data_IF_751501137185
#
_entry.id   IF_751501137185
#
_cell.length_a   1.000
_cell.length_b   1.000
_cell.length_c   1.000
_cell.angle_alpha   90.00
_cell.angle_beta   90.00
_cell.angle_gamma   90.00
#
_symmetry.space_group_name_H-M   'P 1'
#
loop_
_entity.id
_entity.type
_entity.pdbx_description
1 polymer ?
#
# COMPACT_ATOMS: atom_id res chain seq x y z
N UNK A 1 39.76 -3.90 -15.95
CA UNK A 1 38.56 -3.88 -16.53
C UNK A 1 37.20 -4.14 -15.29
N UNK A 2 36.88 -2.33 -14.99
CA UNK A 2 36.40 -2.40 -14.21
C UNK A 2 34.89 -2.70 -14.00
N UNK A 3 34.37 -3.30 -12.98
CA UNK A 3 33.25 -4.22 -12.39
C UNK A 3 31.97 -3.09 -12.74
N UNK A 4 31.03 -3.89 -13.74
CA UNK A 4 30.04 -3.16 -13.35
C UNK A 4 29.02 -3.94 -12.61
N UNK A 5 29.39 -3.86 -11.13
CA UNK A 5 28.74 -4.83 -10.16
C UNK A 5 27.76 -3.50 -9.24
N UNK A 6 27.75 -2.19 -9.39
CA UNK A 6 26.84 -1.47 -9.01
C UNK A 6 25.39 -0.63 -9.69
N UNK A 7 24.49 -1.62 -10.21
CA UNK A 7 23.08 -1.37 -10.86
C UNK A 7 22.03 -1.81 -10.29
N UNK A 8 21.35 -1.00 -9.59
CA UNK A 8 20.21 -1.68 -8.95
C UNK A 8 18.84 -0.85 -9.21
N UNK A 9 17.43 -1.78 -9.38
CA UNK A 9 16.59 -1.35 -9.78
C UNK A 9 15.77 -1.21 -8.31
N UNK A 10 15.03 -0.02 -7.80
CA UNK A 10 14.40 0.52 -7.21
C UNK A 10 12.87 0.10 -7.78
N UNK A 11 12.07 -0.90 -6.82
CA UNK A 11 10.79 -0.87 -7.64
C UNK A 11 10.00 -0.64 -6.36
N UNK A 12 8.59 -0.26 -7.01
CA UNK A 12 7.15 -0.08 -5.72
C UNK A 12 7.74 1.33 -4.69
N UNK A 13 8.62 2.29 -5.14
CA UNK A 13 9.19 3.38 -4.16
C UNK A 13 9.78 2.79 -3.30
N UNK A 14 10.63 2.13 -3.17
CA UNK A 14 11.85 1.44 -2.07
C UNK A 14 11.45 0.18 -1.77
N UNK A 15 10.13 -0.71 -1.61
CA UNK A 15 9.45 -1.59 -1.26
C UNK A 15 10.21 -3.09 -1.22
N UNK A 16 10.60 -3.16 -2.64
CA UNK A 16 11.85 -3.90 -3.42
C UNK A 16 12.64 -3.38 -4.05
N UNK A 17 14.74 -3.80 -3.89
CA UNK A 17 15.43 -3.38 -4.36
C UNK A 17 16.02 -4.51 -5.14
N UNK A 18 16.01 -4.62 -6.69
CA UNK A 18 16.08 -5.59 -7.13
C UNK A 18 18.11 -5.90 -7.81
N UNK A 19 18.60 -6.31 -7.89
CA UNK A 19 20.28 -6.45 -8.99
C UNK A 19 19.53 -6.62 -10.43
N UNK A 20 20.47 -5.50 -11.49
CA UNK A 20 20.11 -5.70 -12.83
C UNK A 20 20.35 -6.92 -13.09
N UNK A 21 20.70 -8.33 -12.24
CA UNK A 21 20.15 -9.76 -13.01
C UNK A 21 18.65 -10.32 -12.29
N UNK A 22 17.96 -9.42 -11.70
CA UNK A 22 17.00 -9.78 -11.15
C UNK A 22 17.33 -10.51 -9.92
N UNK A 23 17.91 -10.72 -8.99
CA UNK A 23 18.46 -11.18 -7.79
C UNK A 23 17.38 -10.04 -6.70
N UNK A 24 17.05 -10.43 -5.81
CA UNK A 24 15.99 -9.36 -4.97
C UNK A 24 17.46 -9.13 -3.58
N UNK A 25 17.62 -7.88 -3.58
CA UNK A 25 18.62 -7.48 -2.53
C UNK A 25 17.81 -7.11 -1.25
N UNK A 26 17.12 -6.15 -1.13
CA UNK A 26 16.31 -6.17 -0.22
C UNK A 26 14.66 -6.02 -0.43
N UNK A 27 13.32 -6.39 0.33
CA UNK A 27 12.49 -6.08 0.38
C UNK A 27 11.89 -6.19 1.78
N UNK A 28 11.15 -4.83 1.63
CA UNK A 28 10.06 -4.12 2.53
C UNK A 28 9.12 -4.40 2.96
N UNK A 29 8.32 -5.60 2.92
CA UNK A 29 6.67 -5.37 2.97
C UNK A 29 6.12 -4.63 3.84
N UNK A 30 4.56 -4.34 3.65
CA UNK A 30 3.88 -3.85 4.69
C UNK A 30 3.54 -5.35 5.76
N UNK A 31 3.83 -5.47 7.03
CA UNK A 31 3.76 -6.59 8.10
C UNK A 31 2.17 -7.03 8.06
N UNK A 32 1.98 -8.37 8.18
CA UNK A 32 0.43 -8.88 8.41
C UNK A 32 0.06 -8.17 9.64
N UNK A 33 0.64 -7.86 10.31
CA UNK A 33 0.15 -6.89 11.79
C UNK A 33 -0.22 -4.84 11.53
N UNK A 34 0.47 -4.62 10.84
CA UNK A 34 0.50 -2.81 10.39
C UNK A 34 -0.72 -3.26 9.02
N UNK A 35 -0.76 -4.37 8.20
CA UNK A 35 -1.76 -4.22 7.30
C UNK A 35 -3.71 -4.45 8.11
N UNK A 36 -3.53 -5.45 9.06
CA UNK A 36 -4.52 -5.39 9.60
C UNK A 36 -4.88 -3.90 10.93
N UNK A 37 -4.09 -3.32 11.14
CA UNK A 37 -4.57 -2.37 11.66
C UNK A 37 -4.67 -1.03 10.94
N UNK A 38 -4.51 -0.98 9.30
CA UNK A 38 -4.43 -0.17 8.45
C UNK A 38 -5.70 -0.58 8.06
N UNK A 39 -6.68 -1.73 7.24
CA UNK A 39 -7.67 -1.93 7.30
C UNK A 39 -8.76 -1.78 8.50
N UNK A 40 -8.33 -2.16 9.51
CA UNK A 40 -9.26 -1.86 11.02
C UNK A 40 -8.97 -0.13 10.91
N UNK A 41 -8.33 0.49 10.26
CA UNK A 41 -8.41 1.98 10.23
C UNK A 41 -9.28 2.66 9.64
N UNK A 42 -9.43 2.07 8.78
CA UNK A 42 -10.18 2.41 6.97
C UNK A 42 -11.90 2.03 7.35
N UNK A 43 -12.00 0.94 8.13
CA UNK A 43 -12.97 0.58 8.41
C UNK A 43 -13.74 1.75 9.62
N UNK A 44 -12.73 2.31 10.61
CA UNK A 44 -13.15 2.94 11.54
C UNK A 44 -13.32 4.48 10.70
N UNK A 45 -13.13 4.78 10.04
CA UNK A 45 -12.93 6.02 9.36
C UNK A 45 -13.85 5.98 8.34
N UNK A 46 -14.41 4.80 7.95
CA UNK A 46 -15.30 5.10 6.56
C UNK A 46 -14.97 5.43 5.19
N UNK A 47 -13.79 4.42 5.33
CA UNK A 47 -13.05 5.27 3.79
C UNK A 47 -12.89 3.68 2.83
N UNK A 48 -12.61 3.95 1.33
CA UNK A 48 -12.23 2.50 1.21
C UNK A 48 -10.96 2.55 1.36
N UNK A 49 -10.31 0.96 1.36
CA UNK A 49 -8.77 0.59 1.33
C UNK A 49 -8.81 -0.67 0.55
N UNK A 50 -7.39 -0.47 -0.19
CA UNK A 50 -6.80 -1.46 -0.93
C UNK A 50 -5.29 -1.50 -0.28
N UNK A 51 -4.66 -2.72 -0.46
CA UNK A 51 -3.07 -3.33 -0.39
C UNK A 51 -2.90 -3.34 -1.60
N UNK A 52 -1.20 -3.13 -2.36
CA UNK A 52 -0.90 -3.68 -3.34
C UNK A 52 0.00 -4.72 -3.22
N UNK A 53 0.14 -5.35 -4.03
CA UNK A 53 1.09 -6.64 -4.27
C UNK A 53 1.91 -6.85 -5.75
N UNK A 54 2.75 -7.04 -5.84
CA UNK A 54 3.55 -7.51 -7.31
C UNK A 54 2.74 -7.57 -8.33
N UNK A 55 1.08 -7.98 -8.12
CA UNK A 55 0.94 -8.99 -9.64
C UNK A 55 -0.48 -8.36 -9.35
N UNK A 56 -1.80 -8.03 -7.98
CA UNK A 56 -2.54 -7.82 -7.67
C UNK A 56 -2.75 -6.69 -6.93
N UNK A 57 -4.20 -6.49 -6.49
CA UNK A 57 -4.34 -5.19 -6.07
C UNK A 57 -5.86 -5.90 -4.97
N UNK A 58 -5.98 -6.16 -3.79
CA UNK A 58 -6.24 -6.51 -2.76
C UNK A 58 -7.46 -5.26 -1.63
N UNK A 59 -8.60 -5.98 -1.56
CA UNK A 59 -9.60 -4.36 -1.27
C UNK A 59 -10.08 -6.18 0.15
N UNK A 60 -10.20 -5.57 1.10
CA UNK A 60 -11.63 -6.11 2.15
C UNK A 60 -12.80 -5.47 2.48
N UNK A 61 -13.32 -4.91 1.55
CA UNK A 61 -13.83 -3.49 0.74
C UNK A 61 -15.64 -4.67 0.41
N UNK A 62 -16.32 -4.65 0.44
CA UNK A 62 -17.44 -5.66 -0.71
C UNK A 62 -17.89 -4.51 -1.39
N UNK A 63 -18.56 -3.58 -1.27
CA UNK A 63 -18.20 -2.54 -2.18
C UNK A 63 -17.37 -1.96 -2.35
N UNK A 64 -16.71 -2.34 -4.07
CA UNK A 64 -15.13 -1.59 -4.24
C UNK A 64 -15.38 -0.48 -5.05
N UNK A 65 -14.74 0.60 -3.81
CA UNK A 65 -14.49 1.89 -4.18
C UNK A 65 -13.77 2.10 -5.48
N UNK A 66 -14.88 3.05 -6.51
CA UNK A 66 -14.43 3.82 -7.63
C UNK A 66 -13.14 4.36 -7.81
N UNK A 67 -12.06 4.42 -6.77
CA UNK A 67 -10.87 4.70 -6.99
C UNK A 67 -9.72 3.70 -6.84
N UNK A 68 -10.02 2.80 -6.38
CA UNK A 68 -9.80 0.79 -6.56
C UNK A 68 -10.07 0.84 -7.83
N UNK A 69 -11.22 0.81 -8.17
CA UNK A 69 -11.69 0.63 -9.66
C UNK A 69 -10.12 1.21 -10.93
N UNK A 70 -10.57 2.62 -10.48
CA UNK A 70 -9.40 3.50 -11.09
C UNK A 70 -8.08 3.09 -11.37
N UNK A 71 -7.64 2.69 -10.22
CA UNK A 71 -6.51 2.21 -9.86
C UNK A 71 -6.04 1.03 -10.36
N UNK A 72 -6.97 0.07 -10.48
CA UNK A 72 -6.85 -1.28 -11.35
C UNK A 72 -6.15 -0.99 -12.35
N UNK A 73 -7.41 -0.25 -13.38
CA UNK A 73 -7.25 0.07 -15.10
C UNK A 73 -6.06 0.73 -15.31
N UNK A 74 -5.66 1.70 -14.31
CA UNK A 74 -4.29 2.80 -14.56
C UNK A 74 -2.94 2.03 -14.62
N UNK A 75 -3.30 1.21 -13.69
CA UNK A 75 -2.15 -0.22 -13.42
C UNK A 75 -2.14 -1.06 -14.31
N UNK A 76 -2.78 -1.57 -14.96
CA UNK A 76 -3.33 -2.72 -15.58
C UNK A 76 -3.13 -3.87 -14.62
N UNK A 77 -3.83 -4.06 -13.11
CA UNK A 77 -3.56 -4.77 -12.28
C UNK A 77 -5.06 -5.63 -12.15
N UNK A 78 -5.35 -7.14 -11.88
CA UNK A 78 -6.54 -7.46 -11.54
C UNK A 78 -6.74 -7.27 -10.08
N UNK A 79 -7.84 -6.88 -9.22
CA UNK A 79 -8.35 -6.67 -8.21
C UNK A 79 -9.01 -8.43 -7.93
N UNK A 80 -8.98 -8.49 -6.30
CA UNK A 80 -9.43 -9.22 -5.35
C UNK A 80 -9.69 -8.81 -3.80
N UNK A 81 -10.95 -9.38 -3.79
CA UNK A 81 -11.77 -9.34 -2.57
C UNK A 81 -11.29 -10.54 -1.59
N UNK A 82 -10.79 -9.90 -0.62
CA UNK A 82 -10.00 -11.35 0.42
C UNK A 82 -10.53 -10.59 1.72
N UNK A 83 -10.77 -11.35 2.65
CA UNK A 83 -10.79 -11.15 4.08
C UNK A 83 -9.54 -10.90 4.54
N UNK A 84 -9.56 -10.10 5.85
CA UNK A 84 -8.51 -9.73 6.52
C UNK A 84 -7.36 -11.03 6.59
N UNK A 85 -8.08 -12.39 7.19
CA UNK A 85 -7.73 -13.35 7.57
C UNK A 85 -6.85 -13.93 6.38
N UNK A 86 -7.28 -13.83 5.20
CA UNK A 86 -6.55 -14.56 3.53
C UNK A 86 -5.22 -13.93 3.41
N UNK A 87 -5.28 -12.48 3.94
CA UNK A 87 -4.18 -11.47 3.80
C UNK A 87 -2.50 -11.92 4.60
N UNK A 88 -2.96 -12.92 4.88
CA UNK A 88 -1.93 -13.25 6.10
C UNK A 88 -0.46 -13.36 5.46
N UNK A 89 -0.56 -14.74 4.05
CA UNK A 89 1.03 -14.97 3.35
C UNK A 89 0.92 -14.56 1.96
N UNK A 90 0.64 -12.95 2.12
CA UNK A 90 0.49 -11.82 0.60
C UNK A 90 1.75 -11.04 1.45
N UNK A 91 2.35 -10.95 0.07
CA UNK A 91 3.49 -10.04 0.04
C UNK A 91 3.18 -8.63 -0.03
N UNK A 92 2.80 -7.77 0.89
CA UNK A 92 2.09 -6.53 0.45
C UNK A 92 2.89 -5.04 0.13
N UNK A 93 3.22 -4.63 -0.59
CA UNK A 93 3.85 -3.67 -0.93
C UNK A 93 4.07 -2.55 -0.29
N UNK A 94 2.82 -1.78 -0.40
CA UNK A 94 1.90 -0.64 -0.36
C UNK A 94 0.80 -1.10 0.10
N UNK A 95 0.00 0.38 0.44
CA UNK A 95 -1.44 0.44 0.77
C UNK A 95 -1.97 1.35 0.56
N UNK A 96 -3.52 1.66 0.12
CA UNK A 96 -3.87 3.08 0.15
C UNK A 96 -4.93 3.12 0.56
N UNK A 97 -5.50 4.36 1.15
CA UNK A 97 -6.71 4.60 1.52
C UNK A 97 -7.28 5.81 0.54
N UNK A 98 -8.47 4.97 -0.03
CA UNK A 98 -8.82 5.93 -1.55
C UNK A 98 -10.80 6.39 -1.45
N UNK A 99 -10.60 7.41 -1.46
CA UNK A 99 -12.11 7.80 -1.77
C UNK A 99 -12.35 9.32 -2.29
N UNK A 100 -13.38 9.65 -2.17
CA UNK A 100 -13.64 10.95 -2.80
C UNK A 100 -13.32 11.92 -2.01
N UNK A 101 -12.20 12.74 -2.63
CA UNK A 101 -11.37 13.97 -2.32
C UNK A 101 -11.86 14.88 -0.40
N UNK A 102 -13.18 14.97 -0.72
CA UNK A 102 -13.62 15.58 0.61
C UNK A 102 -13.47 14.51 2.04
N UNK A 103 -13.93 13.16 1.43
CA UNK A 103 -14.23 12.14 2.34
C UNK A 103 -12.71 11.69 3.00
N UNK A 104 -11.91 11.48 2.01
CA UNK A 104 -10.90 11.27 2.20
C UNK A 104 -10.12 12.78 3.42
N UNK A 105 -10.20 13.66 2.38
CA UNK A 105 -9.69 14.76 3.95
C UNK A 105 -10.38 14.99 5.01
N UNK A 106 -11.51 14.42 5.22
CA UNK A 106 -12.39 14.46 6.43
C UNK A 106 -11.68 13.57 7.53
N UNK A 107 -11.48 11.78 7.31
CA UNK A 107 -10.87 11.05 7.67
C UNK A 107 -9.11 11.48 7.83
N UNK A 108 -8.79 11.72 6.52
CA UNK A 108 -6.68 11.95 7.07
C UNK A 108 -6.89 13.56 8.42
N UNK A 109 -7.76 14.37 8.24
CA UNK A 109 -7.69 15.12 9.64
C UNK A 109 -7.86 14.28 11.12
N UNK A 110 -8.04 13.02 10.98
CA UNK A 110 -8.49 12.61 12.23
C UNK A 110 -6.94 12.28 12.75
N UNK A 111 -5.73 12.83 12.85
CA UNK A 111 -4.15 12.56 12.85
C UNK A 111 -3.81 11.81 14.01
N UNK A 112 -4.95 12.04 15.09
CA UNK A 112 -4.85 10.88 16.41
C UNK A 112 -5.21 9.63 16.52
N UNK A 113 -5.41 9.17 15.37
CA UNK A 113 -5.95 7.90 15.15
C UNK A 113 -4.59 7.31 14.24
N UNK A 114 -4.04 8.06 13.46
CA UNK A 114 -3.05 7.57 12.35
C UNK A 114 -1.11 7.51 13.35
N UNK A 115 -1.23 7.91 13.92
CA UNK A 115 -0.03 8.76 15.18
C UNK A 115 0.41 7.18 15.41
N UNK A 116 -0.36 5.86 16.05
CA UNK A 116 0.61 4.42 16.10
C UNK A 116 1.01 4.25 14.89
N UNK A 117 0.39 3.87 13.55
CA UNK A 117 0.91 3.62 12.14
C UNK A 117 2.10 4.67 11.89
N UNK A 118 1.73 6.32 11.82
CA UNK A 118 3.03 6.96 11.46
C UNK A 118 4.22 6.77 12.46
N UNK A 119 4.48 5.88 13.64
CA UNK A 119 5.77 6.01 14.30
C UNK A 119 6.29 4.31 13.40
N UNK A 120 5.91 3.80 12.52
CA UNK A 120 6.19 2.41 12.15
C UNK A 120 6.07 2.63 10.17
N UNK A 121 5.37 3.40 10.12
CA UNK A 121 5.42 3.48 8.69
C UNK A 121 5.22 4.58 7.96
N UNK A 122 5.76 4.99 6.86
CA UNK A 122 5.02 6.41 6.30
C UNK A 122 3.68 6.13 5.41
N UNK A 123 3.23 7.37 5.82
CA UNK A 123 1.85 8.16 5.80
C UNK A 123 1.53 9.38 4.80
N UNK A 124 1.61 9.04 3.54
CA UNK A 124 1.57 10.25 2.67
C UNK A 124 0.62 10.55 1.51
N UNK A 125 -0.30 11.60 1.88
CA UNK A 125 -1.33 11.84 0.51
C UNK A 125 -0.27 12.23 -1.03
N UNK A 126 -0.23 11.68 -1.74
CA UNK A 126 -0.23 11.37 -2.81
C UNK A 126 -0.73 11.74 -3.89
N UNK A 127 -2.37 11.75 -3.72
CA UNK A 127 -2.82 12.69 -4.71
C UNK A 127 -4.18 13.10 -4.12
N UNK A 128 -5.35 14.09 -4.30
CA UNK A 128 -6.94 14.46 -3.66
C UNK A 128 -7.12 13.38 -3.14
N UNK A 129 -7.69 11.77 -4.01
CA UNK A 129 -8.27 11.07 -3.37
C UNK A 129 -7.33 10.08 -3.25
N UNK A 130 -5.84 9.90 -2.69
CA UNK A 130 -4.73 8.96 -2.24
C UNK A 130 -4.43 9.40 -1.09
N UNK A 131 -4.52 8.26 -0.25
CA UNK A 131 -3.41 8.62 1.13
C UNK A 131 -2.91 7.04 1.04
N UNK A 132 -1.24 7.42 0.72
CA UNK A 132 -0.41 5.85 0.62
C UNK A 132 0.21 5.48 1.92
N UNK A 133 0.04 4.06 2.35
CA UNK A 133 1.06 4.04 3.47
C UNK A 133 2.37 3.15 2.62
N UNK A 134 3.33 3.04 3.41
CA UNK A 134 4.21 2.04 3.30
C UNK A 134 5.52 2.02 4.25
N UNK A 135 6.06 0.61 4.05
CA UNK A 135 6.90 0.08 4.97
C UNK A 135 7.93 1.31 5.27
N UNK A 136 8.68 1.75 6.84
CA UNK A 136 9.65 3.33 7.19
C UNK A 136 10.90 2.51 6.86
N UNK A 137 11.53 3.12 5.90
CA UNK A 137 12.82 3.25 5.50
C UNK A 137 12.96 2.51 4.68
N UNK A 138 11.69 2.06 3.65
CA UNK A 138 11.64 1.64 2.05
C UNK A 138 13.00 3.06 0.99
#
# INVERSE_FOLDING_TARGET
MDAQDDQYVICFGGAATYSTSGELIDERPISYDDYIDLEALARKLRVHFHAVSENRLYTADRDIGDYTRYEADLVSMGISYRTPEEMRDIKLIKSMYVDDPKALDAAIARQDLFEPLKQRMTLTKSAPFYYEGKCQGC
#
